data_IF_766939785602
#
_entry.id   IF_766939785602
#
_cell.length_a   1.000
_cell.length_b   1.000
_cell.length_c   1.000
_cell.angle_alpha   90.00
_cell.angle_beta   90.00
_cell.angle_gamma   90.00
#
_symmetry.space_group_name_H-M   'P 1'
#
loop_
_entity.id
_entity.type
_entity.pdbx_description
1 polymer ?
#
# COMPACT_ATOMS: atom_id res chain seq x y z
N UNK A 1 59.86 58.94 41.04
CA UNK A 1 60.95 58.70 40.01
C UNK A 1 60.94 57.44 39.67
N UNK A 2 60.65 57.05 37.96
CA UNK A 2 61.25 55.85 37.35
C UNK A 2 59.66 55.90 36.23
N UNK A 3 60.41 55.58 34.90
CA UNK A 3 60.18 55.77 33.86
C UNK A 3 59.05 55.06 33.45
N UNK A 4 58.24 55.52 32.73
CA UNK A 4 57.24 54.40 31.55
C UNK A 4 57.97 54.07 30.61
N UNK A 5 57.85 53.00 30.07
CA UNK A 5 58.21 52.43 28.68
C UNK A 5 57.08 51.79 27.66
N UNK A 6 56.25 52.41 26.62
CA UNK A 6 55.57 52.29 25.99
C UNK A 6 56.04 50.90 25.23
N UNK A 7 55.31 50.07 24.88
CA UNK A 7 55.39 49.15 23.81
C UNK A 7 54.17 48.95 22.99
N UNK A 8 54.38 49.38 21.32
CA UNK A 8 54.12 49.94 20.51
C UNK A 8 53.50 48.12 19.79
N UNK A 9 52.22 47.65 20.00
CA UNK A 9 52.14 46.58 19.32
C UNK A 9 51.71 47.02 17.55
N UNK A 10 52.16 45.81 16.70
CA UNK A 10 52.62 45.96 15.64
C UNK A 10 51.45 45.22 15.16
N UNK A 11 50.38 45.29 14.49
CA UNK A 11 48.93 44.74 13.49
C UNK A 11 49.58 44.25 12.44
N UNK A 12 49.71 42.84 12.29
CA UNK A 12 49.54 41.70 11.15
C UNK A 12 48.02 42.15 10.50
N UNK A 13 47.70 42.42 9.85
CA UNK A 13 46.27 42.23 8.89
C UNK A 13 46.98 40.90 8.03
N UNK A 14 46.45 39.46 8.68
CA UNK A 14 46.05 38.43 7.96
C UNK A 14 44.66 38.41 7.19
N UNK A 15 44.87 38.51 5.66
CA UNK A 15 44.11 38.44 4.81
C UNK A 15 43.13 37.04 4.52
N UNK A 16 42.01 36.95 4.79
CA UNK A 16 41.25 35.95 4.50
C UNK A 16 40.97 35.60 3.39
N UNK A 17 41.24 34.74 2.63
CA UNK A 17 40.27 34.31 1.16
C UNK A 17 39.33 33.30 1.21
N UNK A 18 38.27 33.79 1.15
CA UNK A 18 36.81 33.49 1.04
C UNK A 18 37.41 32.66 0.15
N UNK A 19 36.79 31.27 0.20
CA UNK A 19 36.68 30.40 -1.13
C UNK A 19 35.58 29.94 -1.35
N UNK A 20 34.47 30.79 -1.99
CA UNK A 20 32.80 30.31 -2.07
C UNK A 20 32.54 29.38 -2.70
N UNK A 21 32.24 28.05 -1.84
CA UNK A 21 32.17 27.08 -2.86
C UNK A 21 30.39 27.22 -2.74
N UNK A 22 30.37 27.42 -4.09
CA UNK A 22 29.16 27.14 -4.52
C UNK A 22 28.43 25.69 -4.49
N UNK A 23 27.55 25.61 -3.85
CA UNK A 23 26.98 24.50 -2.84
C UNK A 23 24.91 24.79 -4.26
N UNK A 24 25.28 23.77 -5.38
CA UNK A 24 24.59 23.78 -6.13
C UNK A 24 23.42 22.99 -5.01
N UNK A 25 22.13 23.14 -5.12
CA UNK A 25 21.29 22.44 -4.48
C UNK A 25 21.01 21.25 -5.01
N UNK A 26 20.98 19.47 -4.57
CA UNK A 26 21.03 18.99 -4.91
C UNK A 26 19.16 18.66 -4.54
N UNK A 27 18.51 18.79 -6.23
CA UNK A 27 17.58 18.17 -6.24
C UNK A 27 16.92 17.06 -5.58
N UNK A 28 16.50 17.09 -4.36
CA UNK A 28 16.41 15.72 -3.69
C UNK A 28 15.24 15.48 -4.20
N UNK A 29 15.22 14.09 -5.03
CA UNK A 29 13.75 13.26 -5.41
C UNK A 29 12.95 13.55 -4.49
N UNK A 30 11.84 13.48 -4.43
CA UNK A 30 10.91 13.26 -3.65
C UNK A 30 11.15 12.02 -2.92
N UNK A 31 11.90 12.07 -1.91
CA UNK A 31 12.02 10.50 -1.31
C UNK A 31 10.33 10.01 -0.91
N UNK A 32 10.26 8.74 -1.64
CA UNK A 32 9.15 7.86 -1.20
C UNK A 32 8.59 7.59 0.05
N UNK A 33 8.31 8.60 0.82
CA UNK A 33 7.87 8.66 2.01
C UNK A 33 6.61 7.65 2.12
N UNK A 34 6.61 7.05 1.01
CA UNK A 34 5.20 5.88 1.29
C UNK A 34 5.65 4.87 1.88
N UNK A 35 7.06 4.16 2.23
CA UNK A 35 7.19 3.02 2.27
C UNK A 35 8.35 3.15 3.94
N UNK A 36 8.05 3.99 4.65
CA UNK A 36 8.02 3.88 6.04
C UNK A 36 6.43 3.36 7.27
N UNK A 37 6.60 2.44 6.84
CA UNK A 37 5.09 1.71 7.67
C UNK A 37 4.60 0.57 6.60
N UNK A 38 5.11 1.10 5.72
CA UNK A 38 4.32 -0.37 4.68
C UNK A 38 4.78 -1.74 5.33
N UNK A 39 3.57 -2.94 5.35
CA UNK A 39 3.97 -4.54 6.04
C UNK A 39 5.03 -4.60 5.17
N UNK A 40 5.52 -5.42 5.57
CA UNK A 40 6.18 -6.41 4.55
C UNK A 40 5.84 -8.02 3.54
N UNK A 41 5.78 -7.66 2.88
CA UNK A 41 5.11 -8.83 1.54
C UNK A 41 5.29 -10.41 2.51
N UNK A 42 4.31 -11.17 2.36
CA UNK A 42 4.46 -12.60 2.86
C UNK A 42 5.15 -13.16 1.55
N UNK A 43 6.08 -13.68 2.01
CA UNK A 43 6.84 -14.97 0.81
C UNK A 43 5.96 -16.15 0.34
N UNK A 44 6.00 -15.76 -1.07
CA UNK A 44 5.50 -16.97 -1.78
C UNK A 44 3.83 -16.13 -2.30
N UNK A 45 3.32 -15.44 -1.50
CA UNK A 45 1.91 -14.89 -2.18
C UNK A 45 2.17 -13.18 -2.86
N UNK A 46 1.71 -13.21 -3.41
CA UNK A 46 1.39 -11.64 -3.80
C UNK A 46 0.11 -11.47 -5.08
N UNK A 47 0.19 -10.14 -5.49
CA UNK A 47 -0.96 -9.77 -6.11
C UNK A 47 -0.88 -9.90 -7.86
N UNK A 48 -2.36 -10.34 -8.39
CA UNK A 48 -2.52 -11.02 -9.29
C UNK A 48 -3.61 -10.27 -10.04
N UNK A 49 -3.45 -9.09 -11.41
CA UNK A 49 -4.41 -8.65 -12.26
C UNK A 49 -4.70 -9.68 -12.85
N UNK A 50 -5.84 -9.81 -13.64
CA UNK A 50 -6.36 -10.63 -14.15
C UNK A 50 -7.82 -9.54 -15.52
N UNK A 51 -7.42 -9.67 -16.74
CA UNK A 51 -8.56 -9.25 -17.49
C UNK A 51 -9.16 -9.88 -18.77
N UNK A 52 -10.70 -9.88 -18.62
CA UNK A 52 -11.16 -10.67 -19.35
C UNK A 52 -12.58 -10.43 -20.30
N UNK A 53 -12.12 -9.44 -20.84
CA UNK A 53 -12.85 -8.19 -22.13
C UNK A 53 -13.59 -7.42 -20.82
N UNK A 54 -14.00 -7.18 -20.57
CA UNK A 54 -14.71 -6.06 -19.40
C UNK A 54 -14.78 -6.69 -17.97
N UNK A 55 -14.76 -7.72 -18.28
CA UNK A 55 -14.45 -8.21 -16.88
C UNK A 55 -12.70 -8.35 -15.84
N UNK A 56 -12.84 -7.95 -14.71
CA UNK A 56 -11.66 -7.72 -13.46
C UNK A 56 -11.49 -8.14 -12.90
N UNK A 57 -10.32 -8.40 -12.71
CA UNK A 57 -9.99 -8.81 -11.26
C UNK A 57 -8.35 -8.55 -10.30
N UNK A 58 -8.71 -8.74 -9.72
CA UNK A 58 -7.34 -8.55 -8.36
C UNK A 58 -7.50 -9.71 -7.41
N UNK A 59 -6.45 -10.38 -7.45
CA UNK A 59 -6.56 -11.96 -6.24
C UNK A 59 -5.30 -11.37 -5.81
N UNK A 60 -5.53 -11.57 -4.46
CA UNK A 60 -3.55 -12.24 -3.21
C UNK A 60 -4.09 -13.84 -3.09
N UNK A 61 -3.10 -13.93 -3.73
CA UNK A 61 -3.02 -15.59 -3.68
C UNK A 61 -1.22 -16.14 -4.05
N UNK A 62 -0.96 -17.38 -4.02
CA UNK A 62 0.03 -18.04 -4.85
C UNK A 62 -0.58 -18.35 -5.98
N UNK A 63 1.11 -18.33 -6.46
CA UNK A 63 0.91 -18.38 -8.38
C UNK A 63 0.86 -19.92 -8.39
N UNK A 64 -0.43 -20.12 -9.13
CA UNK A 64 -0.56 -21.50 -10.02
C UNK A 64 -0.78 -22.44 -8.92
N UNK A 65 -1.60 -21.54 -7.80
CA UNK A 65 -2.39 -22.42 -7.08
C UNK A 65 -3.85 -22.43 -6.41
N UNK A 66 -4.37 -22.80 -5.77
CA UNK A 66 -6.11 -22.82 -5.38
C UNK A 66 -5.75 -21.89 -3.42
N UNK A 67 -4.99 -21.60 -3.38
CA UNK A 67 -4.33 -20.55 -2.05
C UNK A 67 -4.60 -19.47 -2.25
N UNK A 68 -5.66 -18.78 -2.37
CA UNK A 68 -6.75 -17.88 -2.37
C UNK A 68 -7.31 -17.07 -0.95
N UNK A 69 -6.69 -15.89 -0.55
CA UNK A 69 -6.69 -15.42 -0.08
C UNK A 69 -8.15 -13.79 0.25
N UNK A 70 -7.93 -13.42 -0.35
CA UNK A 70 -8.77 -12.45 -1.15
C UNK A 70 -9.13 -12.22 -2.64
N UNK A 71 -10.22 -11.81 -3.48
CA UNK A 71 -10.66 -11.32 -4.28
C UNK A 71 -11.02 -10.43 -4.31
N UNK A 72 -11.28 -9.39 -5.42
CA UNK A 72 -11.83 -8.56 -5.95
C UNK A 72 -11.74 -8.24 -7.07
N UNK A 73 -13.14 -8.37 -7.73
CA UNK A 73 -13.87 -8.54 -9.26
C UNK A 73 -14.81 -7.37 -9.24
N UNK A 74 -14.61 -6.54 -10.63
CA UNK A 74 -15.33 -5.40 -11.20
C UNK A 74 -15.79 -6.35 -12.36
N UNK A 75 -16.98 -5.58 -13.27
CA UNK A 75 -16.60 -4.93 -14.73
C UNK A 75 -16.45 -3.66 -14.68
N UNK A 76 -16.12 -3.56 -15.70
CA UNK A 76 -14.68 -1.89 -15.88
C UNK A 76 -15.52 -0.85 -16.16
N UNK A 77 -15.26 0.22 -15.40
CA UNK A 77 -16.25 1.55 -15.20
C UNK A 77 -17.46 1.04 -14.30
N UNK A 78 -17.43 0.11 -14.00
CA UNK A 78 -18.59 -0.15 -13.02
C UNK A 78 -18.76 0.67 -11.47
N UNK A 79 -17.55 0.96 -11.32
CA UNK A 79 -17.46 1.70 -9.95
C UNK A 79 -18.19 1.08 -8.52
N UNK A 80 -18.35 -0.42 -9.00
CA UNK A 80 -18.40 -1.86 -7.60
C UNK A 80 -17.68 -3.18 -7.84
N UNK A 81 -17.54 -3.51 -6.32
CA UNK A 81 -16.75 -4.75 -6.71
C UNK A 81 -17.19 -5.57 -6.30
N UNK A 82 -17.48 -7.05 -6.58
CA UNK A 82 -17.42 -8.08 -5.31
C UNK A 82 -16.12 -8.52 -4.84
N UNK A 83 -16.58 -8.89 -3.44
CA UNK A 83 -15.28 -9.54 -2.36
C UNK A 83 -15.66 -10.62 -2.22
N UNK A 84 -14.30 -11.64 -2.88
CA UNK A 84 -14.36 -13.20 -2.32
C UNK A 84 -13.26 -13.41 -2.00
N UNK A 85 -13.65 -14.23 -0.32
CA UNK A 85 -12.52 -13.93 0.74
C UNK A 85 -12.73 -16.13 1.16
N UNK A 86 -12.28 -16.30 1.79
CA UNK A 86 -11.64 -17.95 2.17
C UNK A 86 -12.39 -17.29 3.77
N UNK A 87 -13.62 -18.32 4.03
CA UNK A 87 -14.34 -18.46 5.05
C UNK A 87 -13.78 -18.70 5.97
N UNK A 88 -13.54 -18.19 7.72
CA UNK A 88 -12.86 -19.35 8.49
C UNK A 88 -14.55 -19.14 10.00
N UNK A 89 -14.59 -20.70 10.43
CA UNK A 89 -15.29 -20.46 11.48
C UNK A 89 -16.92 -20.46 11.38
N UNK A 90 -17.85 -19.39 11.68
CA UNK A 90 -19.07 -19.35 11.17
C UNK A 90 -18.97 -17.33 10.82
N UNK A 91 -17.98 -17.08 10.40
CA UNK A 91 -17.79 -15.48 9.59
C UNK A 91 -18.95 -15.47 8.81
N UNK A 92 -19.70 -14.19 8.42
CA UNK A 92 -20.79 -13.78 8.04
C UNK A 92 -20.57 -12.83 7.28
N UNK A 93 -19.59 -12.02 7.24
CA UNK A 93 -18.58 -10.54 7.27
C UNK A 93 -17.04 -10.77 6.53
N UNK A 94 -17.15 -10.70 5.43
CA UNK A 94 -15.63 -9.75 4.95
C UNK A 94 -15.33 -8.63 5.96
N UNK A 95 -14.21 -8.31 6.76
CA UNK A 95 -13.56 -7.30 7.38
C UNK A 95 -12.19 -7.04 6.62
N UNK A 96 -12.40 -5.83 6.42
CA UNK A 96 -11.03 -5.26 5.46
C UNK A 96 -10.62 -3.97 6.38
N UNK A 97 -9.18 -4.03 6.26
CA UNK A 97 -8.55 -2.79 6.46
C UNK A 97 -7.70 -2.50 5.66
N UNK A 98 -7.01 -0.87 5.73
CA UNK A 98 -6.19 -0.46 4.74
C UNK A 98 -5.59 0.95 5.66
N UNK A 99 -4.36 0.98 5.63
CA UNK A 99 -3.84 2.73 6.07
C UNK A 99 -4.72 2.98 7.50
N UNK A 100 -5.02 2.43 8.38
CA UNK A 100 -6.00 2.70 9.75
C UNK A 100 -7.78 2.80 9.11
N UNK A 101 -8.31 2.73 7.65
CA UNK A 101 -9.31 2.87 7.11
C UNK A 101 -10.00 1.10 7.58
N UNK A 102 -11.23 0.89 7.91
CA UNK A 102 -11.72 -0.33 8.29
C UNK A 102 -13.11 -0.51 7.75
N UNK A 103 -13.78 -1.26 7.76
CA UNK A 103 -15.15 -2.13 6.72
C UNK A 103 -15.41 -3.05 7.21
N UNK A 104 -16.35 -3.58 7.27
CA UNK A 104 -17.36 -4.63 7.41
C UNK A 104 -18.13 -5.32 6.29
N UNK A 105 -18.16 -5.91 5.63
CA UNK A 105 -18.97 -6.36 4.82
C UNK A 105 -19.66 -7.55 4.61
N UNK A 106 -21.01 -7.13 4.58
CA UNK A 106 -22.31 -9.02 5.10
C UNK A 106 -22.07 -9.49 3.60
N UNK A 107 -22.03 -10.48 3.77
CA UNK A 107 -21.41 -12.04 2.67
C UNK A 107 -22.33 -12.92 2.83
N UNK A 108 -22.24 -13.49 1.92
CA UNK A 108 -22.73 -15.03 1.65
C UNK A 108 -21.58 -16.07 2.31
N UNK A 109 -22.22 -17.19 2.00
CA UNK A 109 -21.44 -17.78 2.52
C UNK A 109 -21.76 -19.16 1.49
N UNK A 110 -20.76 -19.35 0.92
CA UNK A 110 -20.48 -20.73 -0.25
C UNK A 110 -19.64 -21.38 -0.17
N UNK A 111 -20.17 -23.08 -0.42
CA UNK A 111 -18.99 -23.82 -0.53
C UNK A 111 -17.91 -23.36 -1.49
N UNK A 112 -16.48 -24.00 -1.51
CA UNK A 112 -15.49 -23.43 -2.62
C UNK A 112 -15.75 -24.97 -3.40
N UNK A 113 -15.77 -24.43 -4.58
CA UNK A 113 -15.91 -25.89 -5.72
C UNK A 113 -14.28 -26.90 -5.97
N UNK A 114 -13.56 -26.19 -5.47
CA UNK A 114 -12.21 -26.45 -5.21
C UNK A 114 -11.49 -26.88 -4.60
N UNK A 115 -11.74 -27.14 -3.04
CA UNK A 115 -11.18 -27.72 -1.97
C UNK A 115 -12.04 -27.76 -0.64
N UNK A 116 -11.49 -28.01 0.10
CA UNK A 116 -11.93 -27.81 1.97
C UNK A 116 -12.37 -26.55 2.24
N UNK A 117 -13.54 -26.35 1.93
CA UNK A 117 -13.11 -25.47 2.97
C UNK A 117 -14.94 -24.32 2.25
N UNK A 118 -15.34 -23.17 3.09
CA UNK A 118 -16.14 -22.16 2.34
C UNK A 118 -15.54 -20.68 1.96
N UNK A 119 -16.27 -20.14 0.92
CA UNK A 119 -16.04 -19.26 0.45
C UNK A 119 -17.00 -17.63 1.05
N UNK A 120 -16.23 -16.34 1.38
CA UNK A 120 -17.34 -15.85 1.80
C UNK A 120 -17.45 -14.44 0.67
N UNK A 121 -19.07 -14.40 0.22
CA UNK A 121 -19.39 -13.44 -1.11
C UNK A 121 -19.82 -12.21 -0.52
N UNK A 122 -19.18 -11.43 -0.77
CA UNK A 122 -19.94 -9.77 -0.61
C UNK A 122 -20.24 -9.14 -2.27
N UNK A 123 -21.19 -9.01 -2.43
CA UNK A 123 -21.73 -8.39 -4.16
C UNK A 123 -21.77 -6.61 -3.81
N UNK A 124 -21.73 -5.90 -5.00
CA UNK A 124 -22.31 -4.85 -5.01
C UNK A 124 -22.13 -3.95 -4.28
N UNK A 125 -20.00 -4.11 -3.75
CA UNK A 125 -19.56 -3.19 -2.49
C UNK A 125 -19.29 -2.04 -3.59
N UNK A 126 -19.45 -1.07 -2.74
CA UNK A 126 -18.68 0.57 -3.31
C UNK A 126 -17.42 0.66 -3.81
N UNK A 127 -16.74 1.19 -5.14
CA UNK A 127 -15.34 1.05 -5.23
C UNK A 127 -14.75 2.40 -4.20
N UNK A 128 -15.71 3.15 -3.95
CA UNK A 128 -15.55 4.86 -3.30
C UNK A 128 -15.33 4.24 -1.88
N UNK A 129 -15.84 2.97 -1.18
CA UNK A 129 -15.28 2.91 0.48
C UNK A 129 -13.87 3.48 0.67
N UNK A 130 -14.00 3.94 1.59
CA UNK A 130 -12.70 4.62 2.43
C UNK A 130 -11.63 3.54 2.28
N UNK A 131 -12.02 2.52 2.97
CA UNK A 131 -10.93 1.09 2.63
C UNK A 131 -9.92 0.86 1.49
N UNK A 132 -10.92 0.91 0.46
CA UNK A 132 -10.41 1.19 -0.85
C UNK A 132 -9.96 1.76 -1.40
N UNK A 133 -10.09 3.19 -1.21
CA UNK A 133 -9.52 4.26 -1.30
C UNK A 133 -8.05 4.55 -1.00
N UNK A 134 -8.33 4.09 0.22
CA UNK A 134 -6.89 3.70 1.02
C UNK A 134 -5.93 2.34 0.52
N UNK A 135 -6.13 1.40 0.57
CA UNK A 135 -5.78 0.55 -0.50
C UNK A 135 -4.78 0.67 -1.51
N UNK A 136 -5.88 1.17 -2.82
CA UNK A 136 -5.45 1.93 -3.77
C UNK A 136 -4.39 2.95 -3.43
N UNK A 137 -4.53 3.92 -2.23
CA UNK A 137 -3.04 4.78 -2.03
C UNK A 137 -1.56 4.28 -1.59
N UNK A 138 -1.93 3.33 -0.66
CA UNK A 138 -0.89 3.01 0.13
C UNK A 138 -0.28 1.42 -0.29
N UNK A 139 -1.50 0.54 -1.24
CA UNK A 139 -1.01 -0.44 -1.90
C UNK A 139 -1.07 -1.89 -1.71
N UNK A 140 -1.65 -2.02 0.07
CA UNK A 140 -1.63 -3.47 0.69
C UNK A 140 -2.83 -2.86 1.40
N UNK A 141 -3.74 -4.31 2.00
CA UNK A 141 -5.09 -4.26 2.45
C UNK A 141 -4.29 -5.85 3.56
N UNK A 142 -5.64 -5.63 4.58
CA UNK A 142 -5.43 -6.55 5.56
C UNK A 142 -7.13 -6.90 5.68
N UNK A 143 -7.23 -8.29 5.77
CA UNK A 143 -8.36 -9.31 6.14
C UNK A 143 -8.26 -9.46 7.66
N UNK A 144 -9.50 -9.53 8.31
CA UNK A 144 -9.17 -10.11 9.74
C UNK A 144 -10.23 -11.33 9.89
N UNK A 145 -10.25 -12.36 10.50
CA UNK A 145 -10.26 -13.48 10.90
C UNK A 145 -10.73 -13.68 12.01
N UNK A 146 -11.82 -13.56 12.73
CA UNK A 146 -11.90 -13.52 13.98
C UNK A 146 -11.34 -12.43 14.61
N UNK A 147 -10.02 -13.08 15.44
CA UNK A 147 -9.22 -11.97 16.06
C UNK A 147 -7.88 -11.86 15.53
N UNK A 148 -7.64 -12.66 14.28
CA UNK A 148 -6.56 -12.51 13.55
C UNK A 148 -6.56 -11.50 12.57
N UNK A 149 -5.43 -11.07 12.15
CA UNK A 149 -5.31 -9.81 10.89
C UNK A 149 -4.11 -10.39 10.01
N UNK A 150 -4.44 -10.62 8.73
CA UNK A 150 -3.44 -11.15 7.60
C UNK A 150 -3.40 -9.92 6.91
N UNK A 151 -2.20 -9.82 6.72
CA UNK A 151 -1.47 -8.65 5.76
C UNK A 151 -1.17 -9.21 4.37
N UNK A 152 -2.50 -8.75 3.19
CA UNK A 152 -1.96 -8.42 1.87
C UNK A 152 -1.31 -7.51 1.21
N UNK A 153 -0.08 -7.25 0.99
CA UNK A 153 0.96 -6.43 0.87
C UNK A 153 1.92 -6.96 -0.52
N UNK A 154 1.77 -6.06 -1.54
CA UNK A 154 2.19 -6.30 -3.09
C UNK A 154 4.11 -6.47 -2.50
N UNK A 155 4.49 -7.63 -3.59
CA UNK A 155 6.29 -7.33 -3.73
C UNK A 155 6.06 -6.06 -4.69
N UNK A 156 7.80 -5.72 -4.59
CA UNK A 156 7.58 -4.67 -5.70
C UNK A 156 7.34 -4.55 -7.27
N UNK A 157 7.15 -6.11 -7.91
CA UNK A 157 7.18 -5.68 -9.00
C UNK A 157 5.15 -5.79 -9.57
N UNK A 158 4.43 -6.23 -8.23
CA UNK A 158 2.76 -6.37 -8.22
C UNK A 158 2.33 -4.88 -7.95
N UNK A 159 3.36 -4.34 -7.24
CA UNK A 159 2.58 -2.81 -6.80
C UNK A 159 1.33 -2.22 -7.80
N UNK A 160 2.04 -2.28 -9.41
CA UNK A 160 1.26 -1.60 -9.97
C UNK A 160 -0.09 -2.34 -10.79
N UNK A 161 -0.20 -3.94 -9.97
CA UNK A 161 -1.52 -4.71 -10.21
C UNK A 161 -2.74 -3.89 -9.71
N UNK A 162 -1.96 -3.42 -8.41
CA UNK A 162 -3.32 -3.06 -7.47
C UNK A 162 -4.11 -1.30 -8.56
N UNK A 163 -2.77 -0.62 -8.95
CA UNK A 163 -3.38 0.49 -9.35
C UNK A 163 -4.09 0.30 -10.79
N UNK A 164 -3.87 -1.17 -11.80
CA UNK A 164 -4.61 -1.14 -13.17
C UNK A 164 -5.67 -1.54 -12.76
N UNK A 165 -6.34 -2.42 -11.62
CA UNK A 165 -7.65 -2.87 -11.08
C UNK A 165 -8.45 -2.22 -10.97
N UNK A 166 -7.82 -1.20 -10.04
CA UNK A 166 -9.00 0.29 -9.11
C UNK A 166 -8.88 1.22 -10.66
N UNK A 167 -8.01 1.67 -11.45
CA UNK A 167 -7.92 2.59 -12.40
C UNK A 167 -9.08 1.66 -13.48
N UNK A 168 -9.12 0.75 -13.70
CA UNK A 168 -9.90 -0.48 -14.83
C UNK A 168 -11.31 -0.44 -14.66
N UNK A 169 -11.68 -0.29 -12.94
CA UNK A 169 -12.76 -0.06 -12.20
C UNK A 169 -13.47 0.84 -12.02
N UNK A 170 -12.70 2.13 -11.94
CA UNK A 170 -13.31 3.64 -12.08
C UNK A 170 -14.34 3.76 -13.12
N UNK A 171 -15.60 4.41 -12.47
CA UNK A 171 -16.70 4.89 -13.28
C UNK A 171 -16.00 6.65 -14.39
N UNK A 172 -14.96 7.14 -13.67
CA UNK A 172 -14.51 7.97 -14.49
C UNK A 172 -15.09 9.46 -13.68
#
# INVERSE_FOLDING_TARGET
MRRAFAARPTIVTLGVLALGACATPATRAPDAVADRGAPAPTPGFDWFDHRDGDALSLAYGRETSDDLRLRLDCVAGSGTLTLTASAEGADRMIHLESGGDTERFPAMREPSGLGDGDLLIASDVALREPVFQRFRAVGWIAAWRGDAREVYAPHTGSKAAVSRFFDGCDPG
#
